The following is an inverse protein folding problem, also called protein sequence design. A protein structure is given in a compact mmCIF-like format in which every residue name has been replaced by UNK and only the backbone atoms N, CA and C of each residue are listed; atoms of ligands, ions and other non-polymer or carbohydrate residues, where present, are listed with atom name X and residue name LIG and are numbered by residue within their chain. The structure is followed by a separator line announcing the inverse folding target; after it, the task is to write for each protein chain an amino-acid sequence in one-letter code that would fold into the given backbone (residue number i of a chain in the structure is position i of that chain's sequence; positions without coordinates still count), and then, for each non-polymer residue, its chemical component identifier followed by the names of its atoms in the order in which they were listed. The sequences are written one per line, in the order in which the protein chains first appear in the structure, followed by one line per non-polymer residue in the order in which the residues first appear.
data_IF_095394535839
#
_entry.id   IF_095394535839
#
_cell.length_a   1.000
_cell.length_b   1.000
_cell.length_c   1.000
_cell.angle_alpha   90.00
_cell.angle_beta   90.00
_cell.angle_gamma   90.00
#
_symmetry.space_group_name_H-M   'P 1'
#
loop_
_entity.id
_entity.type
_entity.pdbx_description
1 polymer ?
#
# COMPACT_ATOMS: atom_id res chain seq x y z
N UNK A 1 -23.09 37.56 9.08
CA UNK A 1 -23.58 36.41 7.44
C UNK A 1 -22.30 36.94 6.81
N UNK A 2 -21.55 35.81 6.29
CA UNK A 2 -21.38 34.04 6.29
C UNK A 2 -20.03 33.86 6.42
N UNK A 3 -19.92 32.53 6.92
CA UNK A 3 -19.29 31.26 6.99
C UNK A 3 -17.76 31.72 6.24
N UNK A 4 -17.19 32.12 6.84
CA UNK A 4 -15.54 31.48 6.59
C UNK A 4 -15.31 30.36 6.56
N UNK A 5 -15.32 29.67 5.37
CA UNK A 5 -15.31 28.07 5.22
C UNK A 5 -13.28 27.83 5.68
N UNK A 6 -13.25 27.98 7.22
CA UNK A 6 -12.17 27.18 7.91
C UNK A 6 -12.07 26.01 7.42
N UNK A 7 -10.87 25.99 6.55
CA UNK A 7 -10.25 24.00 6.21
C UNK A 7 -9.80 23.66 7.23
N UNK A 8 -10.17 23.56 8.68
CA UNK A 8 -9.74 22.94 9.46
C UNK A 8 -9.84 21.48 9.85
N UNK A 9 -9.32 20.59 9.24
CA UNK A 9 -9.27 19.20 9.75
C UNK A 9 -8.75 18.13 8.45
N UNK A 10 -7.48 17.67 9.13
CA UNK A 10 -7.15 16.65 8.71
C UNK A 10 -6.63 16.15 7.39
N UNK A 11 -5.76 16.76 6.75
CA UNK A 11 -4.77 16.00 5.63
C UNK A 11 -4.34 14.77 5.97
N UNK A 12 -4.98 13.60 6.15
CA UNK A 12 -4.52 12.19 6.40
C UNK A 12 -3.58 12.06 5.10
N UNK A 13 -2.37 12.47 5.23
CA UNK A 13 -1.24 11.74 4.94
C UNK A 13 -1.63 10.24 4.74
N UNK A 14 -3.08 9.42 4.65
CA UNK A 14 -2.94 7.75 5.02
C UNK A 14 -2.02 7.01 3.59
N UNK A 15 -1.03 7.03 4.40
CA UNK A 15 0.01 5.80 4.03
C UNK A 15 -0.95 4.84 3.20
N UNK A 16 -0.49 4.52 2.05
CA UNK A 16 -1.66 3.01 1.10
C UNK A 16 -1.57 2.19 1.50
N UNK A 17 -1.88 1.43 2.45
CA UNK A 17 -2.05 0.01 3.12
C UNK A 17 -2.62 -0.85 2.51
N UNK A 18 -1.45 -2.23 2.23
CA UNK A 18 -2.13 -3.16 1.73
C UNK A 18 -2.41 -4.27 3.10
N UNK A 19 -3.78 -4.60 2.79
CA UNK A 19 -4.57 -5.62 3.60
C UNK A 19 -4.42 -6.70 3.08
N UNK A 20 -4.25 -7.92 4.17
CA UNK A 20 -4.89 -9.19 3.73
C UNK A 20 -5.26 -9.24 5.14
N UNK A 21 -6.78 -10.00 5.14
CA UNK A 21 -8.05 -10.18 6.13
C UNK A 21 -8.13 -9.02 7.54
N UNK A 22 -8.42 -7.95 6.64
CA UNK A 22 -7.81 -6.74 7.17
C UNK A 22 -6.99 -6.18 8.21
N UNK A 23 -5.92 -6.82 8.10
CA UNK A 23 -4.35 -6.67 8.55
C UNK A 23 -3.69 -6.07 7.71
N UNK A 24 -3.08 -5.17 7.78
CA UNK A 24 -1.88 -4.70 7.13
C UNK A 24 -0.48 -5.26 7.34
N UNK A 25 -0.56 -5.75 6.15
CA UNK A 25 0.72 -6.55 5.35
C UNK A 25 1.91 -6.12 4.83
N UNK A 26 1.39 -4.85 4.15
CA UNK A 26 2.59 -3.97 3.14
C UNK A 26 2.04 -2.29 3.27
N UNK A 27 2.86 -2.01 3.00
CA UNK A 27 3.04 0.22 3.09
C UNK A 27 3.37 0.57 1.25
N UNK A 28 2.82 1.58 0.76
CA UNK A 28 3.23 1.57 -0.15
C UNK A 28 3.91 2.98 0.06
N UNK A 29 5.29 3.28 -1.01
CA UNK A 29 5.49 4.78 -0.48
C UNK A 29 4.48 6.27 -0.78
N UNK A 30 4.24 5.88 -1.94
CA UNK A 30 2.93 6.60 -2.16
C UNK A 30 1.21 5.94 -2.14
N UNK A 31 0.25 6.93 -2.48
CA UNK A 31 -1.06 6.70 -3.12
C UNK A 31 -0.63 6.74 -4.37
N UNK A 32 -1.13 5.13 -4.96
CA UNK A 32 -1.38 5.21 -6.41
C UNK A 32 -2.75 5.18 -6.56
N UNK A 33 -3.74 5.75 -7.40
CA UNK A 33 -5.22 5.73 -7.84
C UNK A 33 -4.78 4.30 -9.20
N UNK A 34 -5.54 3.20 -8.68
CA UNK A 34 -5.76 2.38 -9.36
C UNK A 34 -7.06 2.10 -9.99
N UNK A 35 -6.83 1.21 -11.56
CA UNK A 35 -8.14 1.71 -12.69
C UNK A 35 -9.21 0.40 -11.92
N UNK A 36 -10.35 0.13 -12.52
CA UNK A 36 -10.88 -0.58 -11.59
C UNK A 36 -10.87 -1.92 -12.38
N UNK A 37 -10.38 -2.13 -13.18
CA UNK A 37 -9.89 -3.56 -13.55
C UNK A 37 -8.24 -3.31 -14.03
N UNK A 38 -7.54 -4.46 -14.42
CA UNK A 38 -6.55 -5.00 -15.41
C UNK A 38 -4.74 -5.08 -14.57
N UNK A 39 -4.25 -4.51 -14.86
CA UNK A 39 -2.81 -4.44 -13.97
C UNK A 39 -2.45 -3.28 -13.50
N UNK A 40 -1.44 -3.84 -12.53
CA UNK A 40 -1.15 -2.23 -11.76
C UNK A 40 0.36 -2.44 -11.23
N UNK A 41 1.01 -1.28 -10.77
CA UNK A 41 2.43 -1.39 -10.62
C UNK A 41 2.81 -0.23 -9.32
N UNK A 42 3.73 -0.91 -8.43
CA UNK A 42 3.90 -0.24 -7.28
C UNK A 42 5.43 -0.35 -7.38
N UNK A 43 5.71 0.89 -7.12
CA UNK A 43 7.48 1.15 -7.42
C UNK A 43 8.05 0.66 -6.15
N UNK A 44 7.59 0.88 -4.97
CA UNK A 44 7.86 0.23 -3.64
C UNK A 44 7.00 -0.27 -2.87
N UNK A 45 7.33 -1.24 -1.96
CA UNK A 45 6.28 -1.43 -0.84
C UNK A 45 7.29 -1.79 -0.16
N UNK A 46 7.22 -0.99 1.20
CA UNK A 46 7.43 -1.74 2.84
C UNK A 46 6.73 -2.86 3.19
N UNK A 47 7.18 -3.99 3.18
CA UNK A 47 6.38 -5.74 3.43
C UNK A 47 6.18 -5.63 5.04
N UNK A 48 5.26 -5.63 6.04
CA UNK A 48 5.35 -6.02 7.26
C UNK A 48 4.31 -7.33 7.78
N UNK A 49 3.68 -8.26 6.59
CA UNK A 49 3.39 -9.49 6.30
C UNK A 49 3.33 -10.34 5.57
N UNK A 50 2.16 -11.22 4.85
CA UNK A 50 2.23 -12.50 3.87
C UNK A 50 1.22 -11.66 3.19
N UNK A 51 2.17 -10.85 2.10
CA UNK A 51 1.82 -9.90 0.55
C UNK A 51 1.50 -11.01 -0.77
N UNK A 52 1.86 -12.45 0.16
CA UNK A 52 1.49 -13.36 -1.36
C UNK A 52 -0.04 -13.66 -1.08
N UNK A 53 -0.27 -13.70 0.17
CA UNK A 53 -2.51 -14.13 0.14
C UNK A 53 -3.19 -13.41 -0.61
N UNK A 54 -3.92 -14.16 -0.84
CA UNK A 54 -5.03 -13.89 -2.62
C UNK A 54 -6.37 -13.81 -1.72
N UNK A 55 -7.16 -12.73 -2.04
CA UNK A 55 -6.80 -11.23 -2.80
C UNK A 55 -6.42 -10.18 -1.22
N UNK A 56 -5.38 -9.28 -1.72
CA UNK A 56 -5.10 -8.40 -0.70
C UNK A 56 -6.46 -7.16 -0.84
N UNK A 57 -6.06 -6.68 0.07
CA UNK A 57 -7.12 -5.07 -0.44
C UNK A 57 -5.91 -3.93 0.11
N UNK A 58 -6.37 -3.12 -1.10
CA UNK A 58 -5.48 -1.37 -1.10
C UNK A 58 -6.60 -0.69 -1.90
N UNK A 59 -7.02 0.60 -0.31
CA UNK A 59 -7.67 1.65 -0.78
C UNK A 59 -9.51 1.28 -2.00
N UNK A 60 -9.76 -0.49 -1.10
CA UNK A 60 -11.30 -0.42 -1.25
C UNK A 60 -11.19 -1.84 -2.56
N UNK A 61 -9.79 -2.05 -3.17
CA UNK A 61 -9.72 -2.48 -4.53
C UNK A 61 -9.31 -3.58 -3.53
N UNK A 62 -9.64 -4.95 -4.23
CA UNK A 62 -8.89 -6.36 -4.44
C UNK A 62 -7.96 -6.71 -5.04
N UNK A 63 -6.66 -6.93 -4.92
CA UNK A 63 -5.83 -7.29 -5.98
C UNK A 63 -4.85 -8.50 -5.12
N UNK A 64 -4.01 -8.58 -6.28
CA UNK A 64 -3.13 -9.71 -6.27
C UNK A 64 -1.94 -9.72 -6.70
N UNK A 65 -0.89 -9.75 -6.09
CA UNK A 65 0.40 -9.50 -6.31
C UNK A 65 0.86 -10.73 -7.33
N UNK A 66 1.84 -10.60 -8.48
CA UNK A 66 2.31 -11.39 -9.08
C UNK A 66 3.70 -11.25 -9.24
N UNK A 67 4.50 -10.45 -9.74
CA UNK A 67 6.09 -10.14 -9.35
C UNK A 67 6.49 -9.04 -8.51
N UNK A 68 7.55 -9.63 -8.43
CA UNK A 68 8.63 -8.23 -8.25
C UNK A 68 9.88 -8.36 -9.20
N UNK A 69 10.45 -6.89 -8.86
CA UNK A 69 11.81 -7.01 -9.85
C UNK A 69 12.89 -7.47 -9.03
N UNK A 70 12.83 -6.58 -7.55
CA UNK A 70 14.00 -6.85 -6.25
C UNK A 70 13.12 -6.61 -5.11
N UNK A 71 13.86 -7.96 -4.20
CA UNK A 71 13.64 -8.08 -3.30
C UNK A 71 14.71 -7.00 -2.11
N UNK A 72 14.37 -5.71 -1.75
CA UNK A 72 15.86 -4.79 -1.79
C UNK A 72 16.00 -4.56 -0.03
N UNK A 73 16.41 -5.24 0.35
CA UNK A 73 16.65 -4.92 1.35
C UNK A 73 15.76 -4.55 2.64
N UNK A 74 16.12 -4.34 4.06
CA UNK A 74 15.40 -4.44 5.12
C UNK A 74 15.42 -3.46 6.16
N UNK A 75 13.88 -2.87 6.14
CA UNK A 75 13.80 -1.80 7.08
C UNK A 75 13.84 -1.94 8.22
N UNK A 76 14.19 -0.64 9.04
CA UNK A 76 14.02 -0.63 10.89
C UNK A 76 13.13 0.49 10.87
N UNK A 77 12.34 -0.06 11.03
CA UNK A 77 11.17 1.22 11.84
C UNK A 77 11.63 1.46 13.25
N UNK A 78 11.12 2.69 13.73
CA UNK A 78 11.49 3.59 14.84
C UNK A 78 11.18 2.37 16.24
N UNK A 79 10.39 1.62 16.22
CA UNK A 79 9.98 0.57 17.25
C UNK A 79 11.13 -0.84 17.14
N UNK A 80 11.51 -0.84 15.80
CA UNK A 80 12.48 -2.07 15.72
C UNK A 80 11.97 -2.68 14.92
N UNK A 81 11.18 -2.62 14.22
CA UNK A 81 10.59 -3.66 13.75
C UNK A 81 10.84 -3.53 12.18
N UNK A 82 11.10 -5.18 11.60
CA UNK A 82 12.02 -5.58 10.48
C UNK A 82 11.16 -5.82 9.07
N UNK A 83 11.33 -5.01 8.30
CA UNK A 83 10.76 -6.01 7.37
C UNK A 83 10.79 -5.51 5.86
N UNK A 84 11.21 -6.74 4.83
CA UNK A 84 11.85 -6.48 3.46
C UNK A 84 11.29 -5.15 2.30
N UNK A 85 11.88 -4.31 1.72
CA UNK A 85 11.22 -3.36 1.02
C UNK A 85 11.31 -4.28 -0.17
N UNK A 86 10.01 -4.56 -1.48
CA UNK A 86 10.02 -4.74 -2.45
C UNK A 86 10.04 -3.82 -3.62
N UNK A 87 10.23 -3.94 -4.65
CA UNK A 87 10.77 -3.12 -5.71
C UNK A 87 10.32 -3.59 -6.96
N UNK A 88 9.65 -2.64 -8.07
CA UNK A 88 8.85 -3.15 -9.52
C UNK A 88 8.08 -3.89 -8.81
N UNK A 89 6.76 -3.74 -7.93
CA UNK A 89 5.87 -5.11 -7.84
C UNK A 89 5.24 -5.38 -8.57
N UNK A 90 4.53 -5.88 -9.43
CA UNK A 90 3.65 -5.91 -10.54
C UNK A 90 2.27 -6.85 -10.07
N UNK A 91 1.25 -6.91 -10.49
CA UNK A 91 -0.26 -7.87 -10.03
C UNK A 91 -0.82 -7.27 -10.79
N UNK A 92 -2.31 -8.00 -10.56
CA UNK A 92 -3.76 -7.71 -10.94
C UNK A 92 -4.71 -7.36 -10.05
N UNK A 93 -5.93 -6.73 -10.55
CA UNK A 93 -6.90 -6.03 -10.00
C UNK A 93 -8.40 -7.16 -10.04
N UNK A 94 -8.44 -7.93 -8.83
CA UNK A 94 -9.42 -9.08 -8.64
C UNK A 94 -10.83 -8.47 -8.98
#
# INVERSE_FOLDING_TARGET
METVNRFTGTERFHDAMIRSHGQVVGKTDRIYELPDAGQFYFEEIEVKGDISAEPLDYCGKKIQIQSIDIAAAFFVDERGSRGPIWKGVRGVIL
#
